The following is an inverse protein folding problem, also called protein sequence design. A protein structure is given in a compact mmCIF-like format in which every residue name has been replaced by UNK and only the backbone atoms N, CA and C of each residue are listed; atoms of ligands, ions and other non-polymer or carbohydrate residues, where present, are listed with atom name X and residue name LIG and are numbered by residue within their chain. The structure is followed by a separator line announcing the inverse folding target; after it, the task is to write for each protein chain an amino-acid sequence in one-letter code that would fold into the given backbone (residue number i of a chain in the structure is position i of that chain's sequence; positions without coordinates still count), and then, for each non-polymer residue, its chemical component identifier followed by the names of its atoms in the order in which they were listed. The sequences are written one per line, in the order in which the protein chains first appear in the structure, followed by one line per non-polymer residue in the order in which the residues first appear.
data_IF_933169932476
#
_entry.id   IF_933169932476
#
_cell.length_a   1.000
_cell.length_b   1.000
_cell.length_c   1.000
_cell.angle_alpha   90.00
_cell.angle_beta   90.00
_cell.angle_gamma   90.00
#
_symmetry.space_group_name_H-M   'P 1'
#
loop_
_entity.id
_entity.type
_entity.pdbx_description
1 polymer ?
#
# COMPACT_ATOMS: atom_id res chain seq x y z
N UNK A 1 -9.56 18.19 24.42
CA UNK A 1 -9.24 16.99 23.19
C UNK A 1 -8.78 17.78 21.92
N UNK A 2 -8.14 16.49 21.68
CA UNK A 2 -7.77 17.04 19.79
C UNK A 2 -9.01 16.82 18.74
N UNK A 3 -8.50 18.02 17.93
CA UNK A 3 -9.59 17.68 16.66
C UNK A 3 -9.28 16.18 16.04
N UNK A 4 -10.65 16.79 14.94
CA UNK A 4 -10.18 15.75 13.92
C UNK A 4 -9.47 15.55 12.93
N UNK A 5 -9.20 16.82 12.39
CA UNK A 5 -7.76 16.85 11.86
C UNK A 5 -6.43 16.72 12.03
N UNK A 6 -6.41 16.79 13.72
CA UNK A 6 -4.84 16.77 14.49
C UNK A 6 -4.99 15.11 13.91
N UNK A 7 -5.93 14.55 14.78
CA UNK A 7 -6.43 12.70 14.51
C UNK A 7 -5.50 12.30 13.19
N UNK A 8 -6.52 12.88 12.10
CA UNK A 8 -6.12 12.64 10.65
C UNK A 8 -4.82 12.64 10.81
N UNK A 9 -4.26 13.81 11.11
CA UNK A 9 -2.51 13.87 10.49
C UNK A 9 -1.70 12.96 10.91
N UNK A 10 -2.40 12.82 12.46
CA UNK A 10 -1.38 11.65 13.35
C UNK A 10 -1.48 10.46 12.64
N UNK A 11 -2.58 9.76 12.12
CA UNK A 11 -2.92 8.69 11.56
C UNK A 11 -1.96 8.22 10.08
N UNK A 12 -2.47 9.63 9.52
CA UNK A 12 -1.87 9.58 8.09
C UNK A 12 -0.19 9.56 8.19
N UNK A 13 0.31 10.73 9.02
CA UNK A 13 2.08 10.48 9.10
C UNK A 13 2.19 8.66 9.91
N UNK A 14 1.58 8.35 10.54
CA UNK A 14 1.91 6.61 11.07
C UNK A 14 1.96 5.78 9.20
N UNK A 15 0.77 6.40 8.82
CA UNK A 15 0.82 5.22 7.43
C UNK A 15 2.15 5.72 6.09
N UNK A 16 2.40 7.35 6.44
CA UNK A 16 3.79 7.59 5.33
C UNK A 16 5.17 6.79 5.89
N UNK A 17 4.87 6.63 7.37
CA UNK A 17 6.05 5.94 7.99
C UNK A 17 6.14 4.79 7.24
N UNK A 18 5.13 4.16 7.46
CA UNK A 18 5.20 2.59 6.69
C UNK A 18 5.71 2.45 5.57
N UNK A 19 4.98 3.44 4.70
CA UNK A 19 5.44 3.42 3.25
C UNK A 19 6.97 3.59 2.95
N UNK A 20 7.26 4.43 3.97
CA UNK A 20 9.06 4.59 3.74
C UNK A 20 9.50 2.73 4.31
N UNK A 21 8.79 2.54 4.89
CA UNK A 21 9.54 1.23 5.68
C UNK A 21 9.42 0.12 4.60
N UNK A 22 8.55 0.56 3.47
CA UNK A 22 8.38 -0.51 2.50
C UNK A 22 8.87 0.16 1.11
N UNK A 23 9.66 1.30 0.92
CA UNK A 23 10.24 2.01 0.36
C UNK A 23 9.54 2.12 -0.86
N UNK A 24 8.54 2.78 -0.64
CA UNK A 24 7.56 2.35 -2.01
C UNK A 24 6.99 4.19 -2.12
N UNK A 25 7.47 5.29 -1.42
CA UNK A 25 7.51 6.51 -1.79
C UNK A 25 8.32 6.75 -3.40
N UNK A 26 7.80 7.58 -3.88
CA UNK A 26 8.76 8.04 -5.37
C UNK A 26 10.44 8.70 -5.07
N UNK A 27 11.10 7.48 -5.97
CA UNK A 27 12.79 7.27 -5.37
C UNK A 27 13.26 6.40 -4.74
N UNK A 28 12.46 5.72 -3.85
CA UNK A 28 12.80 4.51 -3.14
C UNK A 28 12.60 3.32 -3.91
N UNK A 29 13.00 2.14 -3.52
CA UNK A 29 13.27 0.75 -4.14
C UNK A 29 12.58 0.03 -4.74
N UNK A 30 11.14 0.43 -4.08
CA UNK A 30 9.80 -0.37 -4.31
C UNK A 30 9.21 0.32 -4.69
N UNK A 31 8.96 1.73 -4.86
CA UNK A 31 8.08 2.68 -5.44
C UNK A 31 7.18 1.65 -6.84
N UNK A 32 7.89 1.66 -7.89
CA UNK A 32 7.19 0.64 -8.78
C UNK A 32 6.51 -0.15 -8.84
N UNK A 33 7.18 -1.59 -8.02
CA UNK A 33 6.33 -2.31 -7.74
C UNK A 33 5.24 -2.22 -6.84
N UNK A 34 5.28 -1.24 -5.64
CA UNK A 34 4.22 -1.36 -4.95
C UNK A 34 3.08 -0.10 -5.27
N UNK A 35 3.35 0.74 -6.41
CA UNK A 35 2.74 1.34 -7.31
C UNK A 35 1.79 0.44 -7.89
N UNK A 36 1.72 -0.68 -8.50
CA UNK A 36 0.95 -1.39 -9.45
C UNK A 36 0.50 -2.14 -8.55
N UNK A 37 0.73 -2.89 -7.21
CA UNK A 37 0.03 -3.51 -5.96
C UNK A 37 -1.17 -2.42 -5.75
N UNK A 38 -0.68 -1.44 -5.59
CA UNK A 38 -1.94 -0.14 -5.16
C UNK A 38 -2.67 0.25 -5.80
N UNK A 39 -2.28 0.31 -7.27
CA UNK A 39 -3.24 0.94 -7.99
C UNK A 39 -4.61 -0.54 -8.27
N UNK A 40 -3.76 -1.72 -8.73
CA UNK A 40 -5.06 -2.96 -8.42
C UNK A 40 -5.48 -3.12 -7.03
N UNK A 41 -5.31 -3.02 -6.26
CA UNK A 41 -6.49 -2.73 -4.63
C UNK A 41 -7.32 -1.96 -4.76
N UNK A 42 -6.42 -0.62 -5.54
CA UNK A 42 -7.67 0.60 -5.80
C UNK A 42 -8.71 0.45 -6.61
N UNK A 43 -8.12 -0.67 -7.62
CA UNK A 43 -9.58 -1.18 -8.47
C UNK A 43 -10.48 -1.98 -8.08
N UNK A 44 -9.63 -3.06 -7.33
CA UNK A 44 -10.07 -4.51 -7.01
C UNK A 44 -10.66 -4.57 -5.06
N UNK A 45 -10.23 -3.77 -4.71
CA UNK A 45 -10.28 -3.73 -3.10
C UNK A 45 -9.68 -4.80 -2.24
N UNK A 46 -9.32 -5.98 -3.00
CA UNK A 46 -8.53 -6.68 -2.80
C UNK A 46 -7.81 -7.53 -3.73
N UNK A 47 -6.22 -8.38 -3.96
CA UNK A 47 -6.04 -9.45 -4.36
C UNK A 47 -6.22 -10.79 -4.26
N UNK A 48 -6.14 -11.64 -5.00
CA UNK A 48 -5.09 -13.00 -4.45
C UNK A 48 -3.89 -12.87 -4.21
N UNK A 49 -3.47 -13.69 -3.06
CA UNK A 49 -1.94 -13.60 -2.23
C UNK A 49 -1.27 -14.00 -3.90
N UNK A 50 -1.55 -15.38 -4.86
CA UNK A 50 -0.79 -15.64 -5.50
C UNK A 50 -0.47 -14.52 -6.65
N UNK A 51 -1.75 -13.54 -7.00
CA UNK A 51 -1.54 -12.41 -7.96
C UNK A 51 -0.38 -11.13 -7.14
N UNK A 52 -0.40 -11.08 -5.83
CA UNK A 52 0.33 -10.32 -5.22
C UNK A 52 2.01 -11.31 -5.12
N UNK A 53 1.97 -11.95 -5.25
CA UNK A 53 3.50 -12.68 -5.24
C UNK A 53 3.51 -12.47 -7.08
N UNK A 54 2.73 -12.95 -7.58
CA UNK A 54 3.45 -12.60 -9.03
C UNK A 54 3.48 -11.21 -9.31
N UNK A 55 3.19 -10.26 -8.93
CA UNK A 55 3.15 -8.90 -9.12
C UNK A 55 4.60 -8.36 -8.58
N UNK A 56 4.74 -9.00 -7.41
CA UNK A 56 6.14 -8.37 -6.65
C UNK A 56 6.99 -9.50 -7.24
N UNK A 57 7.09 -10.70 -7.88
CA UNK A 57 8.32 -11.34 -8.54
C UNK A 57 9.15 -11.67 -7.98
N UNK A 58 8.85 -11.37 -6.38
CA UNK A 58 10.53 -11.78 -5.71
C UNK A 58 9.87 -11.75 -4.21
N UNK A 59 10.03 -13.08 -3.40
CA UNK A 59 9.71 -13.71 -2.26
C UNK A 59 10.68 -12.98 -1.00
N UNK A 60 11.66 -11.89 -1.62
CA UNK A 60 12.29 -11.37 -0.28
C UNK A 60 11.60 -9.63 -0.06
N UNK A 61 11.28 -9.10 -1.11
CA UNK A 61 10.29 -7.76 -1.28
C UNK A 61 9.05 -8.35 -0.74
N UNK A 62 7.95 -9.53 -1.75
CA UNK A 62 6.60 -9.51 -0.72
C UNK A 62 7.08 -9.73 0.51
N UNK A 63 7.97 -10.21 1.27
CA UNK A 63 7.96 -10.44 2.76
C UNK A 63 8.15 -8.86 3.68
N UNK A 64 8.87 -8.28 2.93
CA UNK A 64 9.25 -6.72 3.60
C UNK A 64 7.96 -5.89 3.36
N UNK A 65 7.09 -5.78 2.24
CA UNK A 65 6.21 -5.19 1.92
C UNK A 65 5.00 -5.64 2.83
N UNK A 66 4.54 -6.98 3.30
CA UNK A 66 4.30 -7.39 4.39
C UNK A 66 4.18 -6.86 5.32
N UNK A 67 5.41 -6.65 5.99
CA UNK A 67 5.82 -6.78 7.26
C UNK A 67 6.01 -5.43 7.89
N UNK A 68 6.14 -4.61 6.37
CA UNK A 68 5.72 -2.54 6.52
C UNK A 68 4.49 -2.35 6.95
N UNK A 69 3.74 -3.00 7.10
CA UNK A 69 2.08 -2.58 7.61
C UNK A 69 1.95 -1.87 6.40
N UNK A 70 1.56 -1.95 5.30
CA UNK A 70 0.99 -1.25 3.93
C UNK A 70 0.08 -2.11 3.62
N UNK A 71 0.55 -3.50 3.31
CA UNK A 71 -0.18 -4.64 2.89
C UNK A 71 -1.13 -4.98 4.07
N UNK A 72 -2.12 -6.07 3.79
CA UNK A 72 -2.66 -7.43 4.98
C UNK A 72 -2.86 -8.32 3.89
N UNK A 73 -2.02 -9.47 4.63
CA UNK A 73 -2.72 -10.97 4.06
C UNK A 73 -3.48 -11.34 4.84
N UNK A 74 -4.72 -12.06 4.46
CA UNK A 74 -5.59 -13.03 5.00
C UNK A 74 -5.61 -14.28 4.66
N UNK A 75 -5.07 -15.00 5.61
CA UNK A 75 -4.29 -16.70 5.20
C UNK A 75 -6.30 -17.19 5.15
N UNK A 76 -7.28 -16.89 5.56
CA UNK A 76 -8.77 -17.74 5.53
C UNK A 76 -8.90 -17.22 4.07
N UNK A 77 -9.11 -16.22 3.86
CA UNK A 77 -9.40 -16.14 2.46
C UNK A 77 -8.62 -15.97 1.39
N UNK A 78 -7.49 -16.23 1.27
CA UNK A 78 -6.26 -16.55 0.55
C UNK A 78 -5.94 -15.01 -0.28
N UNK A 79 -5.91 -13.53 0.39
CA UNK A 79 -6.31 -12.14 -0.22
C UNK A 79 -4.90 -11.16 0.57
N UNK A 80 -4.70 -10.42 -0.34
CA UNK A 80 -4.05 -9.48 0.23
C UNK A 80 -5.05 -8.62 0.01
N UNK A 81 -4.92 -7.09 1.05
CA UNK A 81 -5.52 -5.91 1.35
C UNK A 81 -4.56 -4.87 1.50
N UNK A 82 -5.16 -3.30 1.50
CA UNK A 82 -4.65 -2.98 2.54
C UNK A 82 -4.89 -2.94 3.59
N UNK A 83 -4.05 -2.57 4.32
CA UNK A 83 -3.35 -3.11 6.07
C UNK A 83 -4.83 -2.09 6.66
N UNK A 84 -5.33 -0.71 6.48
CA UNK A 84 -6.42 -0.24 6.83
C UNK A 84 -7.01 1.01 6.08
N UNK A 85 -8.01 1.32 6.21
CA UNK A 85 -8.75 2.27 5.27
C UNK A 85 -8.16 3.88 5.56
N UNK A 86 -7.46 4.32 6.13
CA UNK A 86 -6.47 5.14 6.22
C UNK A 86 -4.76 5.16 5.29
N UNK A 87 -4.68 3.93 5.04
CA UNK A 87 -4.09 3.40 3.81
C UNK A 87 -3.82 3.39 2.72
N UNK A 88 -5.50 3.46 2.59
CA UNK A 88 -5.98 3.62 0.73
C UNK A 88 -6.84 5.03 0.89
N UNK A 89 -6.83 5.88 1.85
CA UNK A 89 -7.36 7.03 1.54
C UNK A 89 -5.77 7.78 1.32
N UNK A 90 -4.78 7.71 1.72
CA UNK A 90 -3.01 8.53 1.75
C UNK A 90 -2.94 8.07 0.57
N UNK A 91 -3.31 7.02 0.19
CA UNK A 91 -2.92 5.88 -1.72
C UNK A 91 -3.97 7.15 -2.54
N UNK A 92 -5.00 7.45 -2.10
CA UNK A 92 -6.20 7.63 -3.29
C UNK A 92 -5.70 9.42 -3.10
N UNK A 93 -5.39 10.17 -2.35
CA UNK A 93 -5.04 11.53 -2.20
C UNK A 93 -3.50 11.96 -2.64
N UNK A 94 -3.08 10.76 -3.34
CA UNK A 94 -1.35 11.09 -4.08
C UNK A 94 -1.39 10.65 -5.04
N UNK A 95 -1.17 11.50 -6.17
CA UNK A 95 -0.89 11.23 -7.61
C UNK A 95 -0.41 10.31 -7.94
N UNK A 96 1.04 10.07 -8.00
CA UNK A 96 1.73 9.40 -7.59
C UNK A 96 1.58 8.27 -7.56
N UNK A 97 0.27 7.21 -7.01
CA UNK A 97 -0.67 6.21 -6.95
C UNK A 97 -1.50 6.26 -7.67
N UNK A 98 -1.94 7.56 -8.36
CA UNK A 98 -2.77 7.19 -9.35
C UNK A 98 -2.41 6.49 -10.71
N UNK A 99 -4.15 6.15 -11.53
CA UNK A 99 -3.63 4.89 -12.64
C UNK A 99 -3.93 5.83 -13.73
N UNK A 100 -3.24 7.46 -14.12
CA UNK A 100 -2.86 7.96 -14.82
C UNK A 100 -1.44 8.07 -14.78
N UNK A 101 -1.09 7.12 -16.14
CA UNK A 101 0.22 6.93 -16.09
C UNK A 101 0.74 6.52 -17.71
N UNK A 102 -0.53 6.15 -18.50
CA UNK A 102 -0.16 5.58 -20.21
C UNK A 102 -0.60 6.26 -20.68
N UNK A 103 -0.35 7.96 -20.57
CA UNK A 103 -0.62 8.45 -22.24
C UNK A 103 -0.15 8.89 -23.21
#
# INVERSE_FOLDING_TARGET
GETFEEVRKIVLRAVNHNFHQAEMLEGERNHVIGKVIVQELVKNEKIDFDTFIKLVNNKQIANELLQANVFSYNPESGTVTFQSRATEVFVRERPEFSLKGFS
#
